data_IF_014789478133
#
_entry.id   IF_014789478133
#
_cell.length_a   1.000
_cell.length_b   1.000
_cell.length_c   1.000
_cell.angle_alpha   90.00
_cell.angle_beta   90.00
_cell.angle_gamma   90.00
#
_symmetry.space_group_name_H-M   'P 1'
#
loop_
_entity.id
_entity.type
_entity.pdbx_description
1 polymer ?
#
# COMPACT_ATOMS: atom_id res chain seq x y z
N UNK A 1 -54.79 11.68 26.73
CA UNK A 1 -54.98 10.57 26.21
C UNK A 1 -53.99 9.82 26.13
N UNK A 2 -53.96 7.94 26.50
CA UNK A 2 -52.74 7.32 27.18
C UNK A 2 -52.04 6.60 25.74
N UNK A 3 -51.04 5.79 25.66
CA UNK A 3 -50.54 4.37 25.50
C UNK A 3 -50.74 4.63 23.89
N UNK A 4 -49.48 3.47 23.12
CA UNK A 4 -49.17 2.28 23.78
C UNK A 4 -47.93 2.21 22.78
N UNK A 5 -46.59 1.98 23.64
CA UNK A 5 -45.83 0.56 23.66
C UNK A 5 -46.33 -0.87 23.90
N UNK A 6 -46.40 -2.08 23.19
CA UNK A 6 -45.01 -2.80 23.72
C UNK A 6 -44.77 -3.68 22.69
N UNK A 7 -43.25 -4.23 22.74
CA UNK A 7 -43.58 -5.47 22.22
C UNK A 7 -42.00 -6.73 21.64
N UNK A 8 -41.66 -6.38 22.99
CA UNK A 8 -40.26 -7.73 22.89
C UNK A 8 -41.29 -9.20 23.07
N UNK A 9 -40.18 -10.16 22.85
CA UNK A 9 -39.70 -11.33 23.17
C UNK A 9 -38.77 -11.63 21.46
N UNK A 10 -37.98 -12.21 21.86
CA UNK A 10 -37.27 -13.31 23.00
C UNK A 10 -36.49 -14.30 21.61
N UNK A 11 -35.35 -14.88 21.74
CA UNK A 11 -34.65 -15.87 22.88
C UNK A 11 -33.67 -17.08 22.78
N UNK A 12 -33.05 -17.41 23.33
CA UNK A 12 -31.90 -18.86 23.00
C UNK A 12 -30.22 -18.31 22.37
N UNK A 13 -29.23 -18.24 22.85
CA UNK A 13 -28.41 -19.19 23.90
C UNK A 13 -27.84 -20.33 23.13
N UNK A 14 -26.54 -20.46 24.11
CA UNK A 14 -25.68 -21.66 23.76
C UNK A 14 -24.86 -21.69 22.47
N UNK A 15 -23.35 -21.45 22.50
CA UNK A 15 -22.76 -22.41 22.95
C UNK A 15 -21.40 -22.36 23.27
N UNK A 16 -20.84 -22.44 24.49
CA UNK A 16 -18.99 -22.21 25.45
C UNK A 16 -18.54 -23.00 24.61
N UNK A 17 -16.85 -22.86 24.31
CA UNK A 17 -16.45 -24.00 24.88
C UNK A 17 -15.04 -23.09 25.50
N UNK A 18 -14.70 -23.78 26.60
CA UNK A 18 -13.79 -23.87 27.50
C UNK A 18 -12.59 -24.39 26.96
N UNK A 19 -11.20 -24.32 26.72
CA UNK A 19 -10.24 -25.83 27.16
C UNK A 19 -8.92 -24.25 27.56
N UNK A 20 -9.24 -24.90 28.85
CA UNK A 20 -7.98 -25.45 29.96
C UNK A 20 -6.62 -25.33 29.31
N UNK A 21 -5.84 -25.18 30.45
CA UNK A 21 -4.73 -24.51 31.17
C UNK A 21 -3.43 -25.77 30.72
N UNK A 22 -2.61 -26.08 30.29
CA UNK A 22 -1.27 -27.18 29.93
C UNK A 22 0.07 -26.33 30.40
N UNK A 23 0.54 -26.63 31.76
CA UNK A 23 1.77 -26.28 32.03
C UNK A 23 2.84 -27.61 32.18
N UNK A 24 3.77 -27.35 32.18
CA UNK A 24 4.85 -28.50 31.98
C UNK A 24 6.21 -28.48 31.68
N UNK A 25 7.39 -28.02 32.22
CA UNK A 25 8.18 -28.95 32.83
C UNK A 25 8.97 -28.89 31.63
N UNK A 26 10.65 -28.31 32.07
CA UNK A 26 11.96 -29.23 33.01
C UNK A 26 12.53 -29.75 31.82
N UNK A 27 13.62 -29.45 32.45
CA UNK A 27 14.91 -30.00 32.24
C UNK A 27 16.14 -30.61 31.51
N UNK A 28 17.54 -30.34 31.50
CA UNK A 28 18.25 -31.24 30.86
C UNK A 28 19.83 -30.00 30.41
N UNK A 29 21.08 -30.14 31.40
CA UNK A 29 21.93 -30.04 31.60
C UNK A 29 22.82 -30.86 30.83
N UNK A 30 23.69 -30.39 30.60
CA UNK A 30 25.21 -31.11 29.73
C UNK A 30 25.76 -29.87 29.42
N UNK A 31 27.11 -29.16 29.81
CA UNK A 31 28.29 -29.87 30.04
C UNK A 31 29.50 -31.08 29.47
N UNK A 32 30.61 -30.52 28.86
CA UNK A 32 31.36 -31.40 28.33
C UNK A 32 32.02 -30.62 26.77
N UNK A 33 32.96 -30.54 26.58
CA UNK A 33 34.08 -30.37 27.27
C UNK A 33 35.21 -30.12 26.07
N UNK A 34 36.47 -29.31 26.56
CA UNK A 34 37.94 -29.32 26.22
C UNK A 34 38.33 -29.89 25.27
N UNK A 35 38.55 -29.44 24.29
CA UNK A 35 39.64 -30.43 23.19
C UNK A 35 40.93 -29.21 22.80
N UNK A 36 42.41 -29.28 23.09
CA UNK A 36 43.60 -28.91 22.99
C UNK A 36 44.65 -29.29 21.98
N UNK A 37 44.92 -29.19 20.69
CA UNK A 37 46.06 -29.97 20.06
C UNK A 37 46.17 -28.97 18.76
N UNK A 38 47.39 -28.30 19.06
CA UNK A 38 48.09 -28.17 17.60
C UNK A 38 48.75 -29.21 17.01
N UNK A 39 49.07 -28.53 15.59
CA UNK A 39 50.50 -29.16 15.03
C UNK A 39 50.24 -28.92 13.69
N UNK A 40 51.54 -28.22 13.57
CA UNK A 40 52.06 -27.52 12.71
C UNK A 40 52.98 -28.47 11.38
N UNK A 41 52.97 -28.18 9.86
CA UNK A 41 53.98 -28.09 9.01
C UNK A 41 53.76 -29.34 8.18
N UNK A 42 53.74 -29.32 6.64
CA UNK A 42 54.71 -30.03 5.33
C UNK A 42 53.59 -30.62 4.43
N UNK A 43 53.74 -30.49 3.95
CA UNK A 43 54.26 -30.98 2.73
C UNK A 43 53.33 -31.53 1.31
N UNK A 44 53.26 -31.02 -0.02
CA UNK A 44 52.53 -32.04 -0.95
C UNK A 44 51.67 -31.45 -1.64
N UNK A 45 52.39 -31.47 -3.28
CA UNK A 45 52.52 -30.90 -4.46
C UNK A 45 50.94 -31.90 -5.28
N UNK A 46 50.12 -31.64 -6.18
CA UNK A 46 49.62 -32.24 -6.16
C UNK A 46 48.26 -32.11 -7.04
N UNK A 47 48.43 -31.88 -8.44
CA UNK A 47 47.81 -30.99 -9.31
C UNK A 47 45.77 -31.70 -9.76
N UNK A 48 45.36 -31.26 -10.15
CA UNK A 48 44.02 -31.19 -11.15
C UNK A 48 42.77 -30.93 -10.21
N UNK A 49 42.66 -29.63 -10.48
CA UNK A 49 40.55 -29.10 -10.18
C UNK A 49 40.42 -28.64 -11.69
N UNK A 50 39.79 -29.32 -12.25
CA UNK A 50 38.54 -28.87 -13.63
C UNK A 50 37.55 -27.43 -13.29
N UNK A 51 37.80 -26.91 -13.81
CA UNK A 51 36.84 -25.78 -13.53
C UNK A 51 35.82 -26.40 -13.74
N UNK A 52 34.91 -26.53 -12.98
CA UNK A 52 33.10 -26.62 -12.49
C UNK A 52 32.88 -25.40 -13.24
N UNK A 53 32.91 -24.78 -14.33
CA UNK A 53 31.88 -23.63 -14.87
C UNK A 53 30.94 -23.46 -13.75
N UNK A 54 30.52 -22.21 -13.23
CA UNK A 54 29.17 -22.18 -11.98
C UNK A 54 29.04 -21.63 -13.32
N UNK A 55 27.55 -22.43 -13.85
CA UNK A 55 26.23 -21.82 -14.25
C UNK A 55 25.88 -20.57 -13.19
N UNK A 56 25.56 -19.23 -14.42
CA UNK A 56 25.11 -18.07 -13.46
C UNK A 56 24.06 -18.13 -12.93
N UNK A 57 23.84 -17.40 -11.54
CA UNK A 57 23.15 -17.85 -10.82
C UNK A 57 21.77 -17.51 -11.58
N UNK A 58 21.15 -17.91 -11.73
CA UNK A 58 19.46 -17.81 -12.19
C UNK A 58 19.29 -15.96 -11.77
N UNK A 59 18.85 -15.70 -13.57
CA UNK A 59 19.08 -14.29 -13.06
C UNK A 59 17.50 -14.06 -12.64
N UNK A 60 17.06 -13.42 -11.94
CA UNK A 60 16.28 -12.94 -11.11
C UNK A 60 14.99 -12.47 -12.37
N UNK A 61 14.11 -13.46 -12.04
CA UNK A 61 12.60 -13.35 -12.87
C UNK A 61 12.28 -11.61 -13.33
N UNK A 62 12.55 -10.96 -13.39
CA UNK A 62 12.57 -9.87 -13.95
C UNK A 62 11.46 -9.73 -14.05
N UNK A 63 10.31 -9.05 -13.50
CA UNK A 63 8.61 -9.23 -13.86
C UNK A 63 8.77 -7.81 -14.39
N UNK A 64 8.50 -7.73 -15.85
CA UNK A 64 8.65 -6.85 -16.99
C UNK A 64 7.34 -6.35 -16.87
N UNK A 65 7.10 -4.93 -15.61
CA UNK A 65 5.94 -4.08 -15.37
C UNK A 65 5.18 -3.92 -17.18
N UNK A 66 4.46 -4.06 -17.17
CA UNK A 66 3.83 -3.24 -18.75
C UNK A 66 3.46 -1.88 -18.18
N UNK A 67 3.43 -0.75 -18.37
CA UNK A 67 3.02 0.50 -18.17
C UNK A 67 2.32 1.25 -19.06
N UNK A 68 0.72 1.47 -18.48
CA UNK A 68 0.35 2.51 -19.50
C UNK A 68 0.27 4.16 -18.85
N UNK A 69 1.21 4.63 -19.39
CA UNK A 69 1.92 6.23 -18.61
C UNK A 69 1.24 6.53 -19.92
N UNK A 70 0.48 7.92 -18.91
CA UNK A 70 0.17 9.46 -19.38
C UNK A 70 0.97 10.83 -18.68
N UNK A 71 1.95 10.29 -18.15
CA UNK A 71 2.41 11.70 -17.68
C UNK A 71 3.02 12.67 -18.88
N UNK A 72 3.50 12.41 -19.96
CA UNK A 72 3.67 13.24 -21.27
C UNK A 72 2.43 14.11 -21.70
N UNK A 73 1.35 13.49 -21.61
CA UNK A 73 0.07 14.36 -22.77
C UNK A 73 0.18 14.98 -21.96
N UNK A 74 0.21 16.42 -22.84
CA UNK A 74 -0.03 17.62 -23.11
C UNK A 74 -1.66 17.73 -22.80
N UNK A 75 -1.97 18.23 -21.93
CA UNK A 75 -3.44 19.02 -22.40
C UNK A 75 -3.44 20.31 -22.29
N UNK A 76 -2.58 20.94 -23.53
CA UNK A 76 -2.77 22.40 -23.43
C UNK A 76 -3.95 22.81 -23.67
N UNK A 77 -4.81 22.85 -23.41
CA UNK A 77 -6.45 23.48 -23.15
C UNK A 77 -6.30 24.15 -21.88
N UNK A 78 -6.34 25.47 -21.95
CA UNK A 78 -7.15 26.14 -20.41
C UNK A 78 -8.88 26.18 -21.15
N UNK A 79 -9.67 25.60 -22.24
CA UNK A 79 -10.71 24.67 -22.06
C UNK A 79 -10.51 23.82 -21.92
N UNK A 80 -11.22 22.76 -20.69
CA UNK A 80 -11.06 21.59 -19.69
C UNK A 80 -11.55 20.66 -21.47
N UNK A 81 -11.11 19.98 -22.26
CA UNK A 81 -11.04 19.23 -22.83
C UNK A 81 -12.16 18.05 -22.60
N UNK A 82 -13.03 17.47 -22.64
CA UNK A 82 -13.61 16.46 -22.20
C UNK A 82 -12.76 15.01 -21.82
N UNK A 83 -12.65 14.60 -20.67
CA UNK A 83 -12.08 13.64 -19.98
C UNK A 83 -12.26 12.59 -20.78
N UNK A 84 -12.32 12.24 -21.88
CA UNK A 84 -12.78 10.90 -23.07
C UNK A 84 -11.39 11.26 -24.04
N UNK A 85 -11.23 12.44 -24.50
CA UNK A 85 -10.28 13.01 -25.66
C UNK A 85 -9.06 12.15 -25.65
N UNK A 86 -8.42 11.19 -24.64
CA UNK A 86 -7.00 10.69 -24.35
C UNK A 86 -6.82 9.35 -25.03
N UNK A 87 -6.05 8.72 -25.64
CA UNK A 87 -4.95 7.48 -26.37
C UNK A 87 -5.50 6.75 -25.33
N UNK A 88 -6.82 5.97 -25.12
CA UNK A 88 -7.25 4.95 -24.07
C UNK A 88 -6.56 3.81 -24.93
N UNK A 89 -6.20 3.44 -26.18
CA UNK A 89 -5.87 2.34 -27.25
C UNK A 89 -4.56 1.58 -25.86
N UNK A 90 -3.81 2.06 -25.67
CA UNK A 90 -2.77 2.12 -24.53
C UNK A 90 -3.16 1.04 -23.47
N UNK A 91 -4.64 1.43 -22.63
CA UNK A 91 -5.19 0.43 -21.73
C UNK A 91 -5.20 -1.29 -22.04
N UNK A 92 -5.61 -1.21 -23.19
CA UNK A 92 -5.97 -2.73 -24.16
C UNK A 92 -4.24 -3.00 -24.47
N UNK A 93 -3.12 -2.73 -24.48
CA UNK A 93 -2.14 -3.80 -24.78
C UNK A 93 -2.44 -4.75 -24.01
N UNK A 94 -1.38 -6.02 -24.41
CA UNK A 94 -1.72 -7.09 -23.72
C UNK A 94 -0.01 -6.83 -22.31
N UNK A 95 -1.32 -7.47 -20.90
CA UNK A 95 0.11 -7.34 -20.17
C UNK A 95 0.35 -6.39 -19.12
N UNK A 96 -0.44 -5.74 -19.74
CA UNK A 96 -0.67 -3.92 -18.53
C UNK A 96 -1.28 -4.45 -17.26
N UNK A 97 -0.16 -4.11 -16.43
CA UNK A 97 -0.19 -4.32 -14.64
C UNK A 97 -0.45 -2.95 -13.85
N UNK A 98 0.02 -2.25 -14.52
CA UNK A 98 0.52 -0.61 -14.18
C UNK A 98 0.07 0.32 -14.81
N UNK A 99 -0.77 1.67 -14.18
CA UNK A 99 -1.48 2.45 -15.13
C UNK A 99 -0.74 3.73 -13.76
N UNK A 100 -0.27 4.53 -14.95
CA UNK A 100 0.20 5.79 -13.76
C UNK A 100 -0.91 7.15 -15.29
N UNK A 101 -1.34 7.92 -14.30
CA UNK A 101 -0.97 9.53 -14.92
C UNK A 101 -0.23 9.99 -13.89
N UNK A 102 0.58 10.86 -15.21
CA UNK A 102 1.30 12.19 -14.28
C UNK A 102 0.13 13.90 -14.53
N UNK A 103 1.40 14.55 -13.83
CA UNK A 103 1.32 16.07 -13.30
C UNK A 103 0.24 16.88 -14.14
N UNK A 104 0.34 16.57 -15.84
CA UNK A 104 -0.55 17.21 -16.85
C UNK A 104 -1.75 16.23 -17.04
N UNK A 105 -1.99 15.32 -16.69
CA UNK A 105 -3.40 14.77 -16.60
C UNK A 105 -5.01 14.61 -15.34
N UNK A 106 -5.03 15.39 -15.87
CA UNK A 106 -6.46 15.36 -15.18
C UNK A 106 -7.23 14.17 -14.94
N UNK A 107 -6.87 13.63 -14.36
CA UNK A 107 -7.96 12.88 -13.83
C UNK A 107 -9.08 12.73 -13.46
N UNK A 108 -10.28 12.04 -13.24
CA UNK A 108 -11.51 12.20 -13.22
C UNK A 108 -12.58 11.06 -12.69
N UNK A 109 -13.83 11.16 -12.55
CA UNK A 109 -14.65 10.27 -12.66
C UNK A 109 -14.95 9.31 -14.01
N UNK A 110 -15.29 10.15 -14.73
CA UNK A 110 -15.14 9.67 -16.09
C UNK A 110 -14.47 8.81 -16.78
N UNK A 111 -12.78 9.31 -16.65
CA UNK A 111 -11.63 8.74 -16.26
C UNK A 111 -11.80 7.01 -15.99
N UNK A 112 -12.09 7.45 -14.34
CA UNK A 112 -12.23 6.02 -13.39
C UNK A 112 -13.38 5.31 -14.13
N UNK A 113 -14.06 5.50 -14.57
CA UNK A 113 -15.16 4.59 -15.02
C UNK A 113 -14.92 4.21 -16.62
N UNK A 114 -14.60 4.43 -17.45
CA UNK A 114 -13.36 4.27 -18.55
C UNK A 114 -12.81 3.19 -18.07
N UNK A 115 -12.42 2.70 -17.16
CA UNK A 115 -10.96 1.90 -16.11
C UNK A 115 -12.26 1.15 -16.10
N UNK A 116 -12.75 1.42 -14.80
CA UNK A 116 -14.14 0.57 -14.62
C UNK A 116 -14.63 -0.68 -15.35
N UNK A 117 -14.96 -0.35 -16.60
CA UNK A 117 -15.49 -1.08 -17.70
C UNK A 117 -14.64 -2.15 -18.63
N UNK A 118 -12.88 -1.99 -18.06
CA UNK A 118 -12.28 -2.81 -18.26
C UNK A 118 -11.62 -3.88 -17.60
N UNK A 119 -12.94 -4.73 -17.13
CA UNK A 119 -12.70 -5.86 -15.88
C UNK A 119 -11.49 -6.74 -16.38
N UNK A 120 -10.96 -6.82 -17.14
CA UNK A 120 -10.00 -7.65 -17.68
C UNK A 120 -8.30 -6.84 -17.36
N UNK A 121 -8.17 -5.50 -17.65
CA UNK A 121 -7.15 -4.76 -17.26
C UNK A 121 -7.52 -5.10 -15.62
N UNK A 122 -8.39 -4.00 -14.81
CA UNK A 122 -8.68 -4.00 -13.21
C UNK A 122 -8.23 -5.68 -12.69
N UNK A 123 -8.00 -6.42 -13.06
CA UNK A 123 -7.97 -7.92 -12.57
C UNK A 123 -7.05 -8.01 -12.68
N UNK A 124 -5.83 -7.56 -13.55
CA UNK A 124 -4.39 -7.88 -13.69
C UNK A 124 -3.60 -6.33 -12.61
N UNK A 125 -4.36 -5.34 -12.45
CA UNK A 125 -3.66 -4.37 -12.26
C UNK A 125 -2.66 -4.28 -10.98
N UNK A 126 -1.53 -4.43 -10.60
CA UNK A 126 -0.87 -3.97 -9.82
C UNK A 126 -0.28 -2.56 -8.90
N UNK A 127 -0.62 -1.90 -10.04
CA UNK A 127 -0.02 -0.41 -9.88
C UNK A 127 -0.78 0.31 -10.16
N UNK A 128 -1.22 1.26 -9.55
CA UNK A 128 -2.34 2.41 -9.72
C UNK A 128 -1.88 3.98 -9.32
N UNK A 129 -1.34 4.60 -10.16
CA UNK A 129 -0.44 6.29 -10.06
C UNK A 129 -1.83 7.05 -10.68
N UNK A 130 -1.86 7.86 -9.62
CA UNK A 130 -3.02 9.51 -10.25
C UNK A 130 -2.39 10.57 -9.32
N UNK A 131 -3.28 11.41 -9.80
CA UNK A 131 -3.04 12.90 -9.29
C UNK A 131 -1.75 13.27 -9.16
N UNK A 132 -1.83 14.78 -8.49
CA UNK A 132 -0.55 15.46 -8.56
C UNK A 132 -0.79 16.25 -7.54
N UNK A 133 0.20 16.90 -6.20
CA UNK A 133 0.25 17.26 -5.42
C UNK A 133 0.10 18.79 -5.76
N UNK A 134 0.92 19.08 -7.30
CA UNK A 134 0.65 20.74 -7.57
C UNK A 134 -0.51 21.01 -8.08
N UNK A 135 -0.91 20.43 -9.24
CA UNK A 135 -1.83 20.59 -9.63
C UNK A 135 -3.66 20.29 -9.34
N UNK A 136 -3.40 19.60 -7.92
CA UNK A 136 -4.79 19.03 -7.96
C UNK A 136 -5.41 18.08 -8.10
N UNK A 137 -4.87 17.81 -9.65
CA UNK A 137 -5.69 16.81 -10.16
C UNK A 137 -6.61 15.36 -9.45
N UNK A 138 -6.63 15.12 -8.26
CA UNK A 138 -7.15 13.91 -8.25
C UNK A 138 -8.00 14.63 -7.18
N UNK A 139 -8.63 15.79 -6.90
CA UNK A 139 -9.68 16.21 -6.20
C UNK A 139 -10.51 16.15 -7.16
N UNK A 140 -10.99 15.70 -8.41
CA UNK A 140 -11.80 15.49 -9.04
C UNK A 140 -12.44 14.74 -9.19
N UNK A 141 -11.99 13.10 -8.34
CA UNK A 141 -12.36 11.57 -7.98
C UNK A 141 -13.01 11.83 -6.89
N UNK A 142 -14.55 11.42 -7.19
CA UNK A 142 -15.60 11.07 -6.11
C UNK A 142 -15.34 9.96 -5.30
N UNK A 143 -15.25 9.27 -4.31
CA UNK A 143 -15.45 8.49 -3.00
C UNK A 143 -16.20 7.28 -4.02
N UNK A 144 -17.34 7.79 -4.41
CA UNK A 144 -18.39 6.45 -4.87
C UNK A 144 -17.86 5.90 -6.31
N UNK A 145 -17.03 7.06 -7.23
CA UNK A 145 -16.63 6.15 -8.23
C UNK A 145 -15.22 5.65 -8.18
N UNK A 146 -14.38 5.80 -7.18
CA UNK A 146 -12.64 5.06 -6.52
C UNK A 146 -13.61 3.75 -6.05
N UNK A 147 -14.85 3.84 -5.41
CA UNK A 147 -15.08 2.88 -4.61
C UNK A 147 -16.02 1.32 -5.77
N UNK A 148 -16.65 2.28 -6.60
CA UNK A 148 -16.63 1.30 -7.84
C UNK A 148 -15.66 0.60 -8.22
N UNK A 149 -14.63 1.45 -8.60
CA UNK A 149 -13.08 0.96 -9.75
C UNK A 149 -12.42 0.21 -8.81
N UNK A 150 -12.19 0.36 -7.37
CA UNK A 150 -11.38 -0.12 -6.66
C UNK A 150 -10.91 -2.02 -6.14
N UNK A 151 -12.89 -1.95 -6.22
CA UNK A 151 -13.83 -3.30 -6.28
C UNK A 151 -13.25 -4.31 -7.07
N UNK A 152 -13.05 -3.89 -8.58
CA UNK A 152 -12.59 -4.48 -9.78
C UNK A 152 -10.82 -5.19 -9.71
N UNK A 153 -10.33 -4.15 -8.86
CA UNK A 153 -9.16 -4.38 -9.07
C UNK A 153 -8.06 -5.51 -7.59
N UNK A 154 -8.38 -6.96 -7.75
CA UNK A 154 -8.29 -7.54 -6.59
C UNK A 154 -6.47 -7.94 -6.71
N UNK A 155 -5.94 -7.29 -7.26
CA UNK A 155 -4.50 -7.61 -7.30
C UNK A 155 -3.58 -6.83 -7.70
N UNK A 156 -4.54 -5.27 -6.76
CA UNK A 156 -3.47 -4.34 -6.42
C UNK A 156 -2.15 -4.43 -5.34
N UNK A 157 -1.31 -4.34 -5.25
CA UNK A 157 -0.08 -3.91 -4.66
C UNK A 157 0.77 -2.69 -4.10
N UNK A 158 0.32 -1.10 -5.40
CA UNK A 158 0.79 0.11 -4.98
C UNK A 158 -0.05 0.64 -5.37
N UNK A 159 -0.20 1.82 -4.67
CA UNK A 159 -1.05 2.38 -5.03
C UNK A 159 -1.30 3.98 -4.72
N UNK A 160 -0.85 4.86 -5.71
CA UNK A 160 -0.60 6.58 -5.17
C UNK A 160 -2.05 7.25 -5.61
N UNK A 161 -2.12 7.93 -4.96
CA UNK A 161 -3.40 8.68 -5.11
C UNK A 161 -3.02 10.42 -4.66
N UNK A 162 -2.30 10.69 -5.23
CA UNK A 162 -1.88 12.44 -4.83
C UNK A 162 -3.08 13.11 -4.92
N UNK A 163 -3.45 14.42 -3.83
CA UNK A 163 -4.48 15.11 -3.92
C UNK A 163 -5.71 14.03 -4.02
N UNK A 164 -6.36 13.27 -3.80
CA UNK A 164 -7.35 12.65 -3.44
C UNK A 164 -8.01 12.78 -2.50
N UNK A 165 -8.81 14.56 -2.19
CA UNK A 165 -9.12 14.90 -1.24
C UNK A 165 -10.60 14.63 -0.98
N UNK A 166 -11.38 13.96 -1.95
CA UNK A 166 -12.54 13.69 -1.31
C UNK A 166 -12.83 11.91 -1.14
N UNK A 167 -11.58 11.40 -1.02
CA UNK A 167 -11.56 9.99 -0.32
C UNK A 167 -11.49 9.96 1.22
N UNK A 168 -12.48 9.19 1.60
CA UNK A 168 -12.76 9.34 2.85
C UNK A 168 -12.57 7.73 3.62
N UNK A 169 -13.28 7.59 4.70
CA UNK A 169 -13.18 5.96 5.25
C UNK A 169 -13.89 4.93 4.35
N UNK A 170 -14.83 5.16 3.71
CA UNK A 170 -15.68 4.12 2.96
C UNK A 170 -14.66 3.50 1.49
N UNK A 171 -13.88 5.04 1.25
CA UNK A 171 -12.70 4.25 0.46
C UNK A 171 -11.57 3.89 0.87
N UNK A 172 -11.13 4.31 1.82
CA UNK A 172 -10.03 3.52 2.77
C UNK A 172 -10.63 1.65 3.13
N UNK A 173 -11.54 1.58 3.31
CA UNK A 173 -12.08 0.37 4.00
C UNK A 173 -12.16 -0.44 2.69
N UNK A 174 -13.13 -0.09 1.38
CA UNK A 174 -12.90 -0.62 0.33
C UNK A 174 -11.21 -0.87 -0.55
N UNK A 175 -10.54 -0.14 -0.04
CA UNK A 175 -9.12 -0.52 -0.81
C UNK A 175 -8.50 -1.54 -0.08
N UNK A 176 -8.97 -2.14 1.05
CA UNK A 176 -8.26 -2.77 2.32
C UNK A 176 -9.28 -4.36 1.92
N UNK A 177 -10.77 -3.98 1.53
CA UNK A 177 -11.21 -5.02 1.58
C UNK A 177 -11.18 -5.65 -0.20
N UNK A 178 -10.86 -4.73 -0.96
CA UNK A 178 -10.52 -5.30 -2.34
C UNK A 178 -9.65 -5.70 -2.92
N UNK A 179 -8.47 -5.28 -2.25
CA UNK A 179 -6.89 -5.47 -2.48
C UNK A 179 -6.27 -6.04 -1.53
N UNK A 180 -6.11 -7.44 -1.89
CA UNK A 180 -5.68 -8.62 -0.21
C UNK A 180 -4.06 -8.20 -0.41
N UNK A 181 -3.77 -8.00 -1.96
CA UNK A 181 -2.17 -8.13 -1.77
C UNK A 181 -1.93 -6.68 -2.15
N UNK A 182 -2.17 -5.93 -0.94
CA UNK A 182 -1.82 -4.53 -1.12
C UNK A 182 -0.50 -4.15 -0.28
N UNK A 183 0.29 -3.64 -0.63
CA UNK A 183 1.90 -3.72 0.07
C UNK A 183 1.94 -1.88 0.62
N UNK A 184 1.66 -1.15 -0.25
CA UNK A 184 1.42 0.54 -0.52
C UNK A 184 0.38 0.77 -0.60
N UNK A 185 0.44 1.89 0.20
CA UNK A 185 -0.96 3.14 -0.12
C UNK A 185 -0.76 4.27 0.35
N UNK A 186 -0.87 5.48 -0.67
CA UNK A 186 -0.61 6.91 -0.34
C UNK A 186 -2.30 7.38 -0.84
N UNK A 187 -2.77 7.95 0.27
CA UNK A 187 -3.82 9.06 -0.09
C UNK A 187 -3.56 9.80 0.28
N UNK A 188 -3.06 10.94 0.14
CA UNK A 188 -3.06 12.56 0.67
C UNK A 188 -3.53 13.66 -0.28
N UNK A 189 -3.62 14.96 0.58
CA UNK A 189 -4.46 15.91 0.53
C UNK A 189 -3.49 17.12 -0.44
N UNK A 190 -3.37 18.34 -0.31
CA UNK A 190 -2.81 19.18 -1.18
C UNK A 190 -2.82 20.61 -0.31
N UNK A 191 -2.16 21.05 -0.01
CA UNK A 191 -2.30 23.20 0.14
C UNK A 191 -3.33 23.65 0.13
N UNK A 192 -4.20 23.15 -0.81
CA UNK A 192 -5.43 24.32 -0.74
C UNK A 192 -6.70 23.63 -0.58
N UNK A 193 -5.83 22.50 0.01
CA UNK A 193 -7.22 21.31 0.30
C UNK A 193 -6.70 19.87 1.05
N UNK A 194 -7.58 19.87 2.47
CA UNK A 194 -7.06 18.76 2.88
C UNK A 194 -7.99 17.74 3.12
N UNK A 195 -7.90 16.01 2.98
CA UNK A 195 -8.61 15.26 2.43
C UNK A 195 -9.05 14.70 3.49
N UNK A 196 -10.44 14.07 3.31
CA UNK A 196 -11.52 13.78 3.95
C UNK A 196 -10.87 12.51 4.98
N UNK A 197 -10.15 11.46 4.90
CA UNK A 197 -9.49 10.36 5.73
C UNK A 197 -9.41 11.01 7.16
N UNK A 198 -9.88 11.05 8.25
CA UNK A 198 -10.21 11.32 9.81
C UNK A 198 -9.54 10.34 10.58
N UNK A 199 -9.40 11.08 11.60
CA UNK A 199 -9.24 9.85 12.96
C UNK A 199 -10.47 8.62 13.12
N UNK A 200 -11.64 8.66 12.54
CA UNK A 200 -13.17 7.94 12.82
C UNK A 200 -12.50 7.09 11.66
N UNK A 201 -11.78 7.56 10.44
CA UNK A 201 -11.22 6.01 9.50
C UNK A 201 -10.39 5.40 9.45
N UNK A 202 -9.45 5.82 10.54
CA UNK A 202 -7.97 5.61 10.94
C UNK A 202 -8.79 4.09 12.20
N UNK A 203 -9.88 4.80 12.77
CA UNK A 203 -10.17 3.90 14.20
C UNK A 203 -10.69 2.77 13.27
N UNK A 204 -11.86 2.87 12.24
CA UNK A 204 -12.74 1.92 11.46
C UNK A 204 -11.61 0.73 10.69
N UNK A 205 -10.34 1.15 10.17
CA UNK A 205 -9.85 0.46 9.71
C UNK A 205 -8.88 -0.45 10.72
N UNK A 206 -8.41 0.10 12.02
CA UNK A 206 -7.98 -0.62 12.75
C UNK A 206 -8.77 -1.91 13.46
N UNK A 207 -9.80 -1.25 13.43
CA UNK A 207 -11.44 -2.04 14.17
C UNK A 207 -11.49 -3.24 13.04
N UNK A 208 -11.38 -2.75 12.00
CA UNK A 208 -11.71 -4.02 11.13
C UNK A 208 -10.44 -5.06 10.70
N UNK A 209 -8.93 -4.85 10.89
CA UNK A 209 -7.85 -5.48 10.78
C UNK A 209 -7.92 -6.28 12.09
N UNK A 210 -8.14 -6.23 13.23
CA UNK A 210 -8.60 -6.44 14.69
C UNK A 210 -9.77 -8.19 13.93
N UNK A 211 -10.66 -7.59 13.50
CA UNK A 211 -12.07 -8.62 13.50
C UNK A 211 -11.36 -9.32 12.38
N UNK A 212 -10.83 -9.17 10.92
CA UNK A 212 -10.46 -9.62 9.97
C UNK A 212 -8.71 -9.68 10.08
N UNK A 213 -7.98 -11.14 10.54
CA UNK A 213 -6.34 -11.11 10.01
C UNK A 213 -6.19 -10.89 8.74
N UNK A 214 -7.00 -11.37 8.03
CA UNK A 214 -6.33 -10.88 6.24
C UNK A 214 -6.31 -10.07 5.38
N UNK A 215 -7.41 -8.94 6.41
CA UNK A 215 -7.20 -7.35 5.80
C UNK A 215 -5.87 -6.54 5.97
N UNK A 216 -5.21 -5.77 4.76
CA UNK A 216 -4.45 -5.08 5.09
C UNK A 216 -2.87 -6.00 5.81
N UNK A 217 -3.22 -6.95 5.96
CA UNK A 217 -2.16 -8.37 5.93
C UNK A 217 -0.48 -7.86 5.52
N UNK A 218 -0.81 -7.50 4.05
CA UNK A 218 0.60 -7.37 3.39
C UNK A 218 0.66 -5.95 3.89
N UNK A 219 0.15 -4.78 3.99
CA UNK A 219 0.33 -3.39 3.70
C UNK A 219 1.62 -3.21 4.84
N UNK A 220 2.25 -2.05 4.06
CA UNK A 220 3.58 -2.24 4.95
C UNK A 220 4.10 -0.77 4.74
N UNK A 221 3.12 -0.11 4.17
CA UNK A 221 3.28 1.35 3.57
C UNK A 221 1.82 2.31 3.72
N UNK A 222 1.23 3.01 4.77
CA UNK A 222 -0.16 3.56 4.85
C UNK A 222 0.53 5.20 5.03
N UNK A 223 0.64 6.11 3.77
CA UNK A 223 0.82 7.51 3.69
C UNK A 223 -0.12 8.49 3.47
N UNK A 224 -1.21 8.72 4.72
CA UNK A 224 -1.87 9.74 4.65
C UNK A 224 -1.45 11.76 4.74
N UNK A 225 -0.51 11.93 4.59
CA UNK A 225 -0.21 13.32 4.64
C UNK A 225 -1.32 14.64 4.00
N UNK A 226 -1.55 15.65 4.55
CA UNK A 226 -2.34 16.49 3.98
C UNK A 226 -3.99 16.29 4.19
N UNK A 227 -4.05 14.82 4.97
CA UNK A 227 -5.59 14.17 5.73
C UNK A 227 -5.74 14.68 6.82
N UNK A 228 -7.21 14.75 7.10
CA UNK A 228 -7.79 15.64 8.73
C UNK A 228 -7.43 14.67 9.75
N UNK A 229 -6.33 14.24 9.97
CA UNK A 229 -5.44 13.50 10.95
C UNK A 229 -4.65 14.37 12.26
N UNK A 230 -5.78 14.42 12.70
CA UNK A 230 -4.84 15.74 14.07
C UNK A 230 -4.33 14.43 15.12
N UNK A 231 -3.13 15.44 16.31
CA UNK A 231 -2.54 14.86 16.72
C UNK A 231 -2.75 14.09 17.69
N UNK A 232 -4.04 13.79 18.32
CA UNK A 232 -4.69 13.03 19.10
C UNK A 232 -5.36 11.93 18.79
N UNK A 233 -4.68 11.18 17.23
CA UNK A 233 -5.02 10.13 16.22
C UNK A 233 -3.90 9.05 17.18
N UNK A 234 -2.86 9.11 17.35
CA UNK A 234 -1.68 8.36 18.08
C UNK A 234 -2.34 7.44 18.56
N UNK A 235 -3.31 6.97 18.84
CA UNK A 235 -4.17 5.54 19.91
C UNK A 235 -4.24 4.99 18.60
N UNK A 236 -5.03 5.37 17.19
CA UNK A 236 -5.64 4.92 16.34
C UNK A 236 -4.25 4.14 15.37
N UNK A 237 -3.78 4.51 15.51
CA UNK A 237 -1.96 4.46 14.39
C UNK A 237 -1.61 3.36 15.10
N UNK A 238 -1.12 3.44 16.61
CA UNK A 238 -0.40 1.97 17.69
C UNK A 238 -1.34 0.97 17.84
N UNK A 239 -3.17 1.35 17.61
CA UNK A 239 -3.93 0.35 17.25
C UNK A 239 -3.68 -0.55 15.93
N UNK A 240 -3.70 0.56 14.55
CA UNK A 240 -3.85 -0.40 13.57
C UNK A 240 -1.88 -1.23 13.51
N UNK A 241 -1.15 -0.28 13.83
CA UNK A 241 0.60 -0.94 13.96
C UNK A 241 0.59 -2.21 15.00
N UNK A 242 0.07 -2.35 16.09
CA UNK A 242 -0.23 -3.18 16.44
C UNK A 242 -1.21 -4.46 16.12
N UNK A 243 -1.69 -4.06 14.92
CA UNK A 243 -2.76 -5.36 14.06
C UNK A 243 -1.50 -5.57 13.13
N UNK A 244 -0.97 -4.57 12.95
CA UNK A 244 0.27 -4.65 11.85
C UNK A 244 1.49 -4.35 11.20
N UNK A 245 2.40 -5.23 12.21
CA UNK A 245 3.47 -5.12 12.93
C UNK A 245 4.42 -4.22 11.79
N UNK A 246 4.46 -4.53 10.82
CA UNK A 246 5.63 -4.48 9.36
C UNK A 246 5.04 -2.76 8.84
N UNK A 247 4.01 -2.48 9.64
CA UNK A 247 2.48 -1.08 8.96
C UNK A 247 3.53 0.09 9.43
N UNK A 248 4.34 0.62 8.42
CA UNK A 248 4.63 2.55 9.03
C UNK A 248 3.81 3.21 8.21
N UNK A 249 2.84 3.98 9.25
CA UNK A 249 1.72 5.24 8.93
C UNK A 249 2.54 6.72 9.07
N UNK A 250 2.33 7.10 8.01
CA UNK A 250 2.70 8.35 7.88
C UNK A 250 1.74 9.35 7.84
N UNK A 251 1.51 10.56 9.03
CA UNK A 251 0.46 11.62 8.59
C UNK A 251 2.09 12.93 8.84
N UNK A 252 0.81 13.94 8.64
CA UNK A 252 1.07 15.13 9.08
C UNK A 252 0.72 16.12 7.59
N UNK A 253 1.74 17.41 7.67
CA UNK A 253 1.33 18.36 6.74
C UNK A 253 2.75 18.23 5.73
N UNK A 254 2.60 18.37 4.45
CA UNK A 254 3.38 18.46 3.32
C UNK A 254 3.88 20.06 3.58
N UNK A 255 5.47 19.87 3.91
CA UNK A 255 6.20 21.19 4.34
C UNK A 255 6.53 21.68 2.68
N UNK A 256 5.95 23.23 2.68
CA UNK A 256 5.99 24.15 1.35
C UNK A 256 7.14 24.11 0.75
N UNK A 257 7.24 24.51 -0.11
CA UNK A 257 8.29 24.64 -1.18
C UNK A 257 9.82 25.68 -0.79
N UNK A 258 10.26 24.84 0.41
CA UNK A 258 11.64 24.41 0.71
C UNK A 258 12.46 23.19 0.01
N UNK A 259 11.78 22.16 -0.42
CA UNK A 259 11.86 20.79 0.00
C UNK A 259 12.95 20.62 -1.61
N UNK A 260 13.15 21.84 -2.54
CA UNK A 260 13.98 21.24 -3.48
C UNK A 260 15.57 21.17 -3.21
N UNK A 261 15.84 20.92 -2.07
CA UNK A 261 17.07 20.53 -1.81
C UNK A 261 17.45 18.86 -1.61
N UNK A 262 16.28 18.48 -1.61
CA UNK A 262 16.24 16.62 -1.63
C UNK A 262 15.40 16.32 -2.70
N UNK A 263 16.03 15.39 -3.65
CA UNK A 263 15.73 14.47 -4.60
C UNK A 263 14.38 13.13 -3.86
N UNK A 264 13.65 14.08 -3.39
CA UNK A 264 12.62 13.74 -2.90
C UNK A 264 10.97 14.27 -3.33
N UNK A 265 10.77 14.54 -4.71
CA UNK A 265 10.35 14.96 -5.61
C UNK A 265 10.01 13.04 -6.55
N UNK A 266 9.16 12.19 -5.87
CA UNK A 266 8.80 11.13 -6.79
C UNK A 266 8.06 9.50 -6.00
N UNK A 267 6.97 10.26 -6.06
CA UNK A 267 5.81 8.87 -5.58
C UNK A 267 6.21 8.35 -4.37
N UNK A 268 4.84 7.03 -4.13
CA UNK A 268 5.38 6.66 -2.71
C UNK A 268 7.20 6.23 -2.55
N UNK A 269 7.60 6.20 -1.21
CA UNK A 269 8.89 5.96 -0.79
C UNK A 269 9.03 4.37 -1.12
N UNK A 270 8.99 3.69 -2.06
CA UNK A 270 9.03 2.81 -2.98
C UNK A 270 8.86 2.85 -4.23
N UNK A 271 10.20 2.05 -4.23
CA UNK A 271 10.42 1.95 -5.83
C UNK A 271 10.45 0.44 -6.12
N UNK A 272 10.37 0.18 -7.25
CA UNK A 272 10.85 -1.38 -7.74
C UNK A 272 11.81 -1.58 -8.07
N UNK A 273 13.32 -2.38 -6.91
CA UNK A 273 13.79 -2.80 -7.41
C UNK A 273 14.47 -3.96 -7.53
N UNK A 274 14.83 -4.43 -8.80
CA UNK A 274 15.57 -5.98 -9.28
C UNK A 274 14.11 -6.74 -9.42
N UNK A 275 12.48 -6.20 -9.48
CA UNK A 275 11.48 -6.17 -9.63
C UNK A 275 10.88 -7.00 -8.06
N UNK A 276 11.66 -6.37 -6.94
CA UNK A 276 11.04 -6.39 -5.84
C UNK A 276 10.62 -4.72 -5.34
N UNK A 277 9.53 -4.86 -4.61
CA UNK A 277 9.01 -3.89 -4.05
C UNK A 277 9.51 -3.10 -3.30
N UNK A 278 11.05 -2.20 -2.61
CA UNK A 278 12.01 -1.69 -1.96
C UNK A 278 11.07 -0.52 -1.35
N UNK A 279 10.84 -0.74 0.10
CA UNK A 279 10.25 0.48 0.58
C UNK A 279 11.79 1.29 1.26
N UNK A 280 11.98 2.81 1.18
CA UNK A 280 12.78 3.46 2.01
C UNK A 280 12.88 3.04 3.69
N UNK A 281 13.50 2.80 4.13
CA UNK A 281 13.63 2.96 5.90
C UNK A 281 13.84 4.68 6.47
N UNK A 282 12.97 4.88 7.31
CA UNK A 282 12.95 6.17 7.89
C UNK A 282 14.69 6.64 8.34
N UNK A 283 15.65 5.78 8.47
CA UNK A 283 16.81 5.90 9.13
C UNK A 283 17.77 6.39 8.86
N UNK A 284 17.68 7.43 7.87
CA UNK A 284 18.49 8.01 6.77
C UNK A 284 18.19 9.96 6.98
N UNK A 285 16.97 10.07 7.99
CA UNK A 285 17.00 11.41 8.91
C UNK A 285 17.67 12.26 9.66
N UNK A 286 19.18 11.24 9.87
CA UNK A 286 20.02 11.82 11.34
C UNK A 286 19.33 13.45 10.57
N UNK A 287 19.23 14.24 11.93
CA UNK A 287 19.39 15.42 11.41
C UNK A 287 20.48 16.34 11.64
N UNK A 288 21.33 16.80 10.75
CA UNK A 288 22.13 17.89 11.20
C UNK A 288 22.33 18.96 10.43
#
# INVERSE_FOLDING_TARGET
MPASRPGKRGGASLHAFANTVGAGASGGRGRGGAGNGGGARRGGNGGGRGGRSQAPPPQPKTFRTVVADYSNVHYRSSYQPNSTEWDQSRLDAPGIDCVKFGREFSIDDAVLDILATRLTLCARLNTFIAGDADTGSGSRISEQEFVQFIRNCPNMKLMSLDSHTQLGKDALLAIVESCPKLEALRITGHDRGTGKIDHRALAALATACESNPDLAKNLRDLNLTDQHISHDNERAIKKLQKARKSLIVRTGETKGDHAWEWNVDVGPDVVYVKGKMEFFKPETYSYY
#
